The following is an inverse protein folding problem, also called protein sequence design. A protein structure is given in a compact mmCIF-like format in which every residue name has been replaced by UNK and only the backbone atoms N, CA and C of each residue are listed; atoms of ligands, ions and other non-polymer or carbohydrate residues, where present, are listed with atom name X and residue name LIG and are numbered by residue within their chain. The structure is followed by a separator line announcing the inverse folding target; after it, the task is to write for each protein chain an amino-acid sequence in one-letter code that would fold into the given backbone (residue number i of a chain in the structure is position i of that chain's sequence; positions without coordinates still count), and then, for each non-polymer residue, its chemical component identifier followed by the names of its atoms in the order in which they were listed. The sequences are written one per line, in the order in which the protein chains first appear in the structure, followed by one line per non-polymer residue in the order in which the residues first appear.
data_IF_437941109317
#
_entry.id   IF_437941109317
#
_cell.length_a   1.000
_cell.length_b   1.000
_cell.length_c   1.000
_cell.angle_alpha   90.00
_cell.angle_beta   90.00
_cell.angle_gamma   90.00
#
_symmetry.space_group_name_H-M   'P 1'
#
loop_
_entity.id
_entity.type
_entity.pdbx_description
1 polymer ?
#
# COMPACT_ATOMS: atom_id res chain seq x y z
N UNK A 1 -10.71 -31.07 -6.58
CA UNK A 1 -9.72 -30.49 -7.96
C UNK A 1 -10.15 -29.09 -9.08
N UNK A 2 -10.63 -28.07 -8.26
CA UNK A 2 -10.90 -26.83 -8.80
C UNK A 2 -9.81 -25.92 -8.23
N UNK A 3 -9.69 -25.99 -7.43
CA UNK A 3 -8.35 -25.28 -6.22
C UNK A 3 -7.05 -25.01 -6.89
N UNK A 4 -6.43 -25.87 -7.93
CA UNK A 4 -5.45 -25.60 -8.44
C UNK A 4 -5.09 -24.59 -9.60
N UNK A 5 -6.43 -24.04 -10.08
CA UNK A 5 -6.33 -23.03 -11.52
C UNK A 5 -6.07 -21.87 -11.14
N UNK A 6 -6.05 -20.99 -10.10
CA UNK A 6 -5.52 -19.56 -9.74
C UNK A 6 -3.96 -19.72 -9.41
N UNK A 7 -3.32 -20.80 -9.17
CA UNK A 7 -1.48 -20.75 -9.15
C UNK A 7 -1.30 -20.07 -11.04
N UNK A 8 -1.94 -20.22 -11.74
CA UNK A 8 -0.77 -19.72 -13.26
C UNK A 8 -1.49 -18.52 -13.95
N UNK A 9 -2.68 -18.44 -13.85
CA UNK A 9 -2.79 -17.47 -14.51
C UNK A 9 -3.90 -15.90 -14.20
N UNK A 10 -2.71 -15.19 -14.26
CA UNK A 10 -3.83 -13.54 -14.02
C UNK A 10 -4.42 -13.02 -14.30
N UNK A 11 -5.06 -13.55 -15.94
CA UNK A 11 -6.18 -13.17 -16.91
C UNK A 11 -7.28 -13.86 -16.04
N UNK A 12 -7.46 -15.26 -16.17
CA UNK A 12 -8.04 -16.37 -15.46
C UNK A 12 -8.88 -15.46 -14.20
N UNK A 13 -7.72 -15.16 -13.79
CA UNK A 13 -8.52 -14.40 -11.86
C UNK A 13 -9.18 -13.27 -12.05
N UNK A 14 -9.19 -11.79 -13.55
CA UNK A 14 -9.23 -11.03 -13.56
C UNK A 14 -10.94 -10.95 -14.43
N UNK A 15 -10.93 -11.77 -15.28
CA UNK A 15 -12.16 -12.63 -15.49
C UNK A 15 -12.98 -13.27 -14.75
N UNK A 16 -12.94 -13.68 -13.92
CA UNK A 16 -13.80 -14.51 -12.70
C UNK A 16 -13.82 -13.26 -11.81
N UNK A 17 -12.94 -12.90 -11.27
CA UNK A 17 -13.46 -11.38 -10.49
C UNK A 17 -14.62 -10.57 -11.16
N UNK A 18 -14.44 -9.72 -12.20
CA UNK A 18 -15.68 -9.33 -13.07
C UNK A 18 -16.83 -9.68 -13.51
N UNK A 19 -16.78 -11.16 -13.46
CA UNK A 19 -17.87 -11.78 -13.58
C UNK A 19 -18.65 -12.02 -12.18
N UNK A 20 -17.66 -12.05 -11.05
CA UNK A 20 -18.30 -11.62 -9.88
C UNK A 20 -18.62 -13.32 -8.53
N UNK A 21 -17.53 -14.15 -9.40
CA UNK A 21 -16.98 -15.78 -8.93
C UNK A 21 -16.64 -15.48 -7.48
N UNK A 22 -17.18 -15.90 -6.55
CA UNK A 22 -16.69 -16.01 -5.42
C UNK A 22 -14.86 -16.57 -4.96
N UNK A 23 -14.33 -17.58 -5.71
CA UNK A 23 -13.23 -18.25 -5.47
C UNK A 23 -12.36 -16.57 -6.26
N UNK A 24 -12.56 -15.85 -7.16
CA UNK A 24 -11.48 -14.78 -7.64
C UNK A 24 -11.49 -13.80 -5.85
N UNK A 25 -12.59 -13.41 -5.60
CA UNK A 25 -12.71 -12.03 -4.62
C UNK A 25 -11.82 -13.22 -3.19
N UNK A 26 -11.81 -14.66 -3.15
CA UNK A 26 -11.40 -15.22 -1.81
C UNK A 26 -9.85 -14.92 -2.18
N UNK A 27 -9.31 -15.77 -3.30
CA UNK A 27 -8.00 -15.57 -4.33
C UNK A 27 -7.08 -13.76 -3.69
N UNK A 28 -8.13 -12.63 -3.57
CA UNK A 28 -7.29 -11.67 -3.93
C UNK A 28 -7.41 -11.06 -2.41
N UNK A 29 -8.17 -11.64 -1.37
CA UNK A 29 -8.34 -11.52 0.10
C UNK A 29 -7.33 -12.31 0.44
N UNK A 30 -7.23 -13.04 0.10
CA UNK A 30 -5.79 -14.16 0.95
C UNK A 30 -4.28 -13.81 0.23
N UNK A 31 -4.20 -13.22 -0.71
CA UNK A 31 -3.05 -12.57 -1.01
C UNK A 31 -2.77 -11.16 -0.64
N UNK A 32 -3.80 -10.05 -0.41
CA UNK A 32 -3.87 -8.87 -0.34
C UNK A 32 -4.19 -8.35 1.38
N UNK A 33 -4.98 -9.25 2.07
CA UNK A 33 -5.77 -8.89 3.15
C UNK A 33 -4.60 -8.31 4.53
N UNK A 34 -3.99 -9.47 4.76
CA UNK A 34 -2.81 -9.54 5.40
C UNK A 34 -1.39 -8.18 5.41
N UNK A 35 -1.32 -7.95 3.92
CA UNK A 35 -0.36 -6.40 3.37
C UNK A 35 -1.14 -5.42 4.03
N UNK A 36 -2.79 -5.35 3.19
CA UNK A 36 -3.05 -4.13 3.41
C UNK A 36 -3.68 -3.80 4.89
N UNK A 37 -3.90 -4.63 6.00
CA UNK A 37 -3.83 -4.63 7.39
C UNK A 37 -2.99 -3.71 8.09
N UNK A 38 -1.33 -4.11 7.33
CA UNK A 38 -0.23 -3.98 7.93
C UNK A 38 0.09 -2.76 7.66
N UNK A 39 -0.35 -2.07 6.21
CA UNK A 39 -0.22 -0.84 5.62
C UNK A 39 -1.09 0.27 6.18
N UNK A 40 -2.43 -0.10 6.17
CA UNK A 40 -2.94 0.62 6.89
C UNK A 40 -2.70 1.43 8.65
N UNK A 41 -2.51 0.06 9.15
CA UNK A 41 -2.28 0.39 11.01
C UNK A 41 -0.84 1.12 10.96
N UNK A 42 0.21 0.55 9.81
CA UNK A 42 1.69 1.66 9.71
C UNK A 42 1.29 3.28 9.55
N UNK A 43 0.04 3.62 9.00
CA UNK A 43 -0.30 5.09 8.94
C UNK A 43 -1.26 5.46 9.80
N UNK A 44 -2.02 4.83 10.31
CA UNK A 44 -3.06 5.22 11.49
C UNK A 44 -2.64 4.57 13.28
N UNK A 45 -1.40 3.73 13.21
CA UNK A 45 -1.27 3.12 14.71
C UNK A 45 -2.08 2.37 15.30
N UNK A 46 -3.59 1.96 14.77
CA UNK A 46 -4.69 1.07 15.04
C UNK A 46 -5.23 0.12 14.47
N UNK A 47 -4.80 -1.01 14.84
CA UNK A 47 -5.11 -2.17 14.48
C UNK A 47 -6.72 -2.92 14.05
N UNK A 48 -7.26 -2.70 15.10
CA UNK A 48 -8.52 -2.94 14.31
C UNK A 48 -9.42 -1.87 13.81
N UNK A 49 -9.28 -0.78 13.62
CA UNK A 49 -9.28 0.02 12.27
C UNK A 49 -8.12 -0.17 11.38
N UNK A 50 -7.55 -0.43 11.21
CA UNK A 50 -7.08 -0.83 10.28
C UNK A 50 -7.82 -2.51 9.36
N UNK A 51 -8.76 -3.02 10.39
CA UNK A 51 -8.85 -4.51 9.69
C UNK A 51 -9.94 -3.76 8.98
N UNK A 52 -10.82 -2.99 9.81
CA UNK A 52 -12.24 -2.61 9.36
C UNK A 52 -11.81 -1.54 8.22
N UNK A 53 -11.44 -0.98 7.99
CA UNK A 53 -11.00 -0.15 6.42
C UNK A 53 -10.47 -1.14 5.89
N UNK A 54 -9.59 -2.09 5.63
CA UNK A 54 -9.27 -2.93 5.21
C UNK A 54 -10.28 -3.72 4.46
N UNK A 55 -11.46 -4.08 4.89
CA UNK A 55 -12.53 -5.36 5.08
C UNK A 55 -13.67 -3.94 4.17
N UNK A 56 -13.64 -2.88 4.67
CA UNK A 56 -14.73 -2.34 4.08
C UNK A 56 -14.31 -2.08 2.30
N UNK A 57 -12.76 -1.87 2.37
CA UNK A 57 -11.96 -1.77 1.07
C UNK A 57 -12.03 -2.74 -0.12
N UNK A 58 -11.73 -3.81 0.19
CA UNK A 58 -11.99 -4.95 -0.17
C UNK A 58 -13.88 -5.06 -0.76
N UNK A 59 -14.81 -4.38 -0.12
CA UNK A 59 -16.36 -4.15 -0.18
C UNK A 59 -16.48 -3.43 -1.14
N UNK A 60 -16.16 -2.37 -1.38
CA UNK A 60 -15.88 -1.49 -2.11
C UNK A 60 -15.15 -1.64 -3.67
N UNK A 61 -14.13 -1.99 -3.62
CA UNK A 61 -13.68 -2.89 -4.39
C UNK A 61 -14.45 -4.01 -5.19
N UNK A 62 -14.94 -4.92 -4.72
CA UNK A 62 -15.95 -5.66 -5.31
C UNK A 62 -16.95 -5.32 -6.22
N UNK A 63 -17.60 -4.40 -5.30
CA UNK A 63 -18.47 -3.08 -6.07
C UNK A 63 -18.17 -2.24 -7.18
N UNK A 64 -17.23 -1.88 -7.58
CA UNK A 64 -16.35 -1.64 -8.58
C UNK A 64 -15.83 -3.16 -9.69
N UNK A 65 -16.35 -4.17 -9.43
CA UNK A 65 -15.38 -5.11 -9.43
C UNK A 65 -15.30 -5.25 -11.72
N UNK A 66 -16.45 -4.45 -12.28
CA UNK A 66 -16.70 -4.20 -13.67
C UNK A 66 -15.55 -3.42 -14.35
N UNK A 67 -15.34 -2.16 -13.63
CA UNK A 67 -14.18 -1.06 -13.70
C UNK A 67 -12.89 -1.77 -13.96
N UNK A 68 -12.70 -2.86 -13.53
CA UNK A 68 -11.11 -3.65 -13.87
C UNK A 68 -10.61 -4.20 -15.08
N UNK A 69 -9.43 -3.67 -15.39
CA UNK A 69 -8.83 -4.83 -16.96
C UNK A 69 -7.90 -5.76 -16.37
N UNK A 70 -7.07 -5.04 -15.08
CA UNK A 70 -6.11 -5.73 -14.57
C UNK A 70 -6.00 -5.98 -12.58
N UNK A 71 -5.29 -7.28 -12.76
CA UNK A 71 -5.06 -7.23 -10.84
C UNK A 71 -4.38 -6.45 -10.30
N UNK A 72 -3.61 -5.65 -10.84
CA UNK A 72 -3.00 -4.65 -10.92
C UNK A 72 -3.70 -3.31 -10.15
N UNK A 73 -4.58 -3.12 -11.49
CA UNK A 73 -5.61 -1.90 -11.27
C UNK A 73 -6.13 -2.36 -10.29
N UNK A 74 -6.76 -3.56 -9.94
CA UNK A 74 -7.40 -3.85 -8.65
C UNK A 74 -6.96 -3.18 -7.46
N UNK A 75 -5.27 -3.88 -7.42
CA UNK A 75 -4.46 -3.50 -6.28
C UNK A 75 -4.10 -2.18 -6.28
N UNK A 76 -3.83 -1.55 -7.18
CA UNK A 76 -3.90 -0.25 -7.27
C UNK A 76 -4.99 0.94 -6.20
N UNK A 77 -6.34 0.08 -6.89
CA UNK A 77 -7.41 1.08 -6.46
C UNK A 77 -7.81 0.81 -4.95
N UNK A 78 -8.00 -0.48 -4.62
CA UNK A 78 -7.63 -1.17 -3.37
C UNK A 78 -6.75 -0.52 -1.99
N UNK A 79 -5.62 -0.02 -2.48
CA UNK A 79 -4.68 0.06 -1.27
C UNK A 79 -5.10 1.86 -1.56
N UNK A 80 -5.17 2.36 -2.49
CA UNK A 80 -5.78 3.49 -2.63
C UNK A 80 -6.77 4.28 -2.06
N UNK A 81 -7.87 3.76 -1.89
CA UNK A 81 -9.12 4.07 -1.30
C UNK A 81 -8.90 3.23 0.16
N UNK A 82 -7.84 2.57 0.62
CA UNK A 82 -7.78 2.34 2.17
C UNK A 82 -7.20 3.54 2.77
N UNK A 83 -6.10 3.60 1.83
CA UNK A 83 -5.10 4.72 2.39
C UNK A 83 -6.09 5.87 2.68
N UNK A 84 -6.70 5.92 1.60
CA UNK A 84 -7.85 7.49 1.61
C UNK A 84 -8.85 7.69 2.86
N UNK A 85 -9.46 6.25 3.20
CA UNK A 85 -10.24 6.12 4.02
C UNK A 85 -9.63 5.48 5.80
N UNK A 86 -8.19 5.46 6.12
CA UNK A 86 -7.16 5.21 6.89
C UNK A 86 -7.06 7.08 7.10
N UNK A 87 -6.97 8.16 5.97
CA UNK A 87 -6.53 9.14 6.53
C UNK A 87 -7.89 10.06 7.16
N UNK A 88 -9.08 9.94 6.41
CA UNK A 88 -9.99 10.01 7.08
C UNK A 88 -10.94 9.90 8.15
N UNK A 89 -10.54 8.54 8.61
CA UNK A 89 -10.33 8.14 10.07
C UNK A 89 -9.62 8.81 10.95
N UNK A 90 -8.23 9.04 10.54
CA UNK A 90 -7.44 9.28 11.35
C UNK A 90 -7.99 11.20 11.71
N UNK A 91 -8.18 11.78 10.40
CA UNK A 91 -8.82 13.37 10.74
C UNK A 91 -10.34 13.59 11.67
N UNK A 92 -11.45 12.41 11.57
CA UNK A 92 -11.90 12.32 12.71
C UNK A 92 -11.52 11.84 14.27
N UNK A 93 -10.31 10.94 14.03
CA UNK A 93 -10.53 10.93 15.85
C UNK A 93 -9.10 12.26 15.99
N UNK A 94 -8.87 12.83 15.35
CA UNK A 94 -8.27 14.40 15.67
C UNK A 94 -9.45 15.33 16.23
N UNK A 95 -10.11 15.28 15.46
CA UNK A 95 -11.64 16.04 15.56
C UNK A 95 -12.28 15.39 16.91
N UNK A 96 -12.76 14.15 16.95
CA UNK A 96 -13.29 13.91 18.00
C UNK A 96 -12.47 13.86 19.73
N UNK A 97 -11.44 14.02 19.60
CA UNK A 97 -10.21 14.30 20.03
C UNK A 97 -10.18 15.50 21.17
N UNK A 98 -10.22 16.31 20.00
CA UNK A 98 -10.27 18.33 20.13
C UNK A 98 -12.03 18.44 21.02
N UNK A 99 -13.04 17.36 20.81
CA UNK A 99 -14.41 17.53 21.77
C UNK A 99 -14.29 17.17 22.59
N UNK A 100 -12.92 15.58 23.38
CA UNK A 100 -13.04 14.99 24.35
C UNK A 100 -11.58 14.86 24.96
N UNK A 101 -11.03 15.84 25.95
CA UNK A 101 -10.04 15.92 26.98
C UNK A 101 -11.14 15.06 28.26
N UNK A 102 -10.87 13.83 28.69
CA UNK A 102 -8.87 13.77 29.34
C UNK A 102 -8.06 11.82 28.81
N UNK A 103 -7.13 12.01 28.39
CA UNK A 103 -6.39 11.48 29.09
C UNK A 103 -6.44 9.90 29.29
N UNK A 104 -6.61 9.49 28.18
CA UNK A 104 -6.05 7.79 28.25
C UNK A 104 -5.74 7.59 26.96
N UNK A 105 -3.95 7.10 26.92
CA UNK A 105 -3.89 6.58 25.75
C UNK A 105 -3.82 4.69 25.78
N UNK A 106 -4.81 4.13 24.67
CA UNK A 106 -5.15 3.23 24.61
C UNK A 106 -3.53 2.23 24.61
N UNK A 107 -2.99 1.57 25.45
CA UNK A 107 -1.87 0.07 25.29
C UNK A 107 -1.94 -0.55 24.14
N UNK A 108 -1.78 -0.30 22.88
CA UNK A 108 -1.99 -0.72 21.59
C UNK A 108 -1.40 -1.81 21.87
N UNK A 109 -1.79 -2.81 21.17
CA UNK A 109 -1.15 -4.63 21.58
C UNK A 109 0.58 -4.26 20.40
N UNK A 110 0.98 -4.96 21.42
CA UNK A 110 2.67 -4.96 20.04
C UNK A 110 2.52 -5.58 19.57
N UNK A 111 2.82 -5.02 17.68
CA UNK A 111 2.95 -6.30 17.02
C UNK A 111 3.73 -7.09 16.87
N UNK A 112 3.44 -8.28 16.27
CA UNK A 112 4.17 -9.79 16.26
C UNK A 112 5.45 -9.17 16.13
N UNK A 113 6.47 -9.55 16.93
CA UNK A 113 7.72 -9.05 17.24
C UNK A 113 8.85 -9.93 15.86
N UNK A 114 8.24 -10.80 15.64
CA UNK A 114 8.60 -11.64 14.54
C UNK A 114 8.22 -10.85 12.81
N UNK A 115 7.05 -9.97 13.02
CA UNK A 115 6.71 -9.06 11.95
C UNK A 115 7.54 -7.93 11.84
N UNK A 116 7.82 -7.68 13.01
CA UNK A 116 8.74 -6.33 12.86
C UNK A 116 9.98 -6.19 12.88
N UNK A 117 10.72 -7.63 13.15
CA UNK A 117 12.10 -7.89 12.60
C UNK A 117 11.88 -8.04 11.29
N UNK A 118 11.53 -8.71 10.46
CA UNK A 118 11.65 -9.34 9.28
C UNK A 118 10.92 -7.75 8.51
N UNK A 119 10.01 -6.90 8.82
CA UNK A 119 9.66 -5.55 8.26
C UNK A 119 10.81 -4.75 8.18
N UNK A 120 12.15 -4.63 9.34
CA UNK A 120 13.24 -3.99 9.68
C UNK A 120 14.34 -4.19 8.65
N UNK A 121 14.58 -5.68 8.63
CA UNK A 121 15.32 -6.10 7.25
C UNK A 121 15.31 -5.72 6.19
N UNK A 122 13.78 -6.24 5.65
CA UNK A 122 12.82 -5.68 4.42
C UNK A 122 13.29 -3.81 3.95
N UNK A 123 12.66 -2.92 5.29
CA UNK A 123 13.36 -2.04 5.01
C UNK A 123 14.72 -0.81 5.19
N UNK A 124 15.75 -1.80 5.75
CA UNK A 124 17.07 -1.65 5.24
C UNK A 124 18.04 -1.96 3.99
N UNK A 125 16.91 -3.07 3.48
CA UNK A 125 17.45 -3.81 2.29
C UNK A 125 16.50 -2.57 1.26
N UNK A 126 15.48 -2.01 1.34
CA UNK A 126 14.88 -0.66 0.70
C UNK A 126 15.65 0.53 0.53
N UNK A 127 16.03 0.66 2.12
CA UNK A 127 16.14 1.79 2.06
C UNK A 127 18.18 1.89 1.32
N UNK A 128 18.78 0.87 1.44
CA UNK A 128 19.61 0.92 0.38
C UNK A 128 20.06 0.79 -0.87
N UNK A 129 18.92 -0.61 -1.04
CA UNK A 129 18.75 0.16 -2.82
C UNK A 129 18.23 1.60 -3.33
N UNK A 130 17.57 2.22 -2.36
CA UNK A 130 16.97 3.56 -2.92
C UNK A 130 18.48 4.69 -2.65
N UNK A 131 19.25 4.21 -2.03
CA UNK A 131 20.43 5.32 -1.62
C UNK A 131 21.48 4.58 -2.83
N UNK A 132 21.15 3.66 -3.47
CA UNK A 132 21.91 3.19 -5.05
C UNK A 132 21.41 4.05 -6.25
N UNK A 133 20.12 4.24 -6.35
CA UNK A 133 19.45 4.98 -6.98
C UNK A 133 20.14 6.50 -7.89
N UNK A 134 20.68 6.60 -9.40
CA UNK A 134 20.61 8.05 -9.60
C UNK A 134 20.31 8.78 -8.64
N UNK A 135 21.07 9.95 -8.23
CA UNK A 135 21.26 11.14 -7.09
C UNK A 135 19.75 12.14 -7.44
N UNK A 136 19.19 12.19 -8.63
CA UNK A 136 17.72 12.31 -8.93
C UNK A 136 16.39 11.92 -8.49
N UNK A 137 16.82 10.82 -9.30
CA UNK A 137 15.50 9.77 -8.56
C UNK A 137 15.31 9.48 -6.81
N UNK A 138 17.11 9.07 -6.12
CA UNK A 138 17.08 8.86 -4.89
C UNK A 138 16.25 10.33 -3.85
N UNK A 139 16.70 10.93 -4.02
CA UNK A 139 15.83 12.45 -4.01
C UNK A 139 14.62 12.88 -3.90
N UNK A 140 14.45 12.46 -5.38
CA UNK A 140 12.66 12.86 -5.50
C UNK A 140 12.19 11.59 -4.58
N UNK A 141 12.86 10.10 -4.46
CA UNK A 141 11.69 9.14 -3.34
C UNK A 141 11.82 9.58 -1.83
N UNK A 142 13.17 9.95 -1.89
CA UNK A 142 13.16 10.57 -0.45
C UNK A 142 11.93 11.73 0.08
N UNK A 143 11.50 12.89 -0.92
CA UNK A 143 10.95 13.24 -0.67
C UNK A 143 9.58 13.22 -0.66
N UNK A 144 8.79 12.12 -1.55
CA UNK A 144 7.84 11.58 -2.26
C UNK A 144 7.35 10.38 -0.73
N UNK A 145 8.38 9.88 -0.79
CA UNK A 145 7.85 8.63 0.43
C UNK A 145 8.28 8.44 1.78
N UNK A 146 9.81 9.21 2.37
CA UNK A 146 9.97 9.87 3.61
C UNK A 146 9.40 10.86 4.14
N UNK A 147 9.59 12.16 3.27
CA UNK A 147 8.64 13.38 3.62
C UNK A 147 7.30 13.33 3.31
N UNK A 148 6.57 12.36 2.59
CA UNK A 148 5.03 12.26 2.25
C UNK A 148 4.91 13.51 1.61
N UNK A 149 5.63 14.16 0.89
CA UNK A 149 5.56 15.42 0.02
C UNK A 149 4.45 14.73 -1.31
N UNK A 150 3.44 15.74 -2.19
CA UNK A 150 2.67 15.58 -2.96
C UNK A 150 3.89 15.83 -4.36
N UNK A 151 3.76 14.95 -5.30
CA UNK A 151 4.47 15.56 -6.68
C UNK A 151 4.60 16.76 -7.28
N UNK A 152 3.67 17.89 -6.51
CA UNK A 152 3.66 19.11 -7.14
C UNK A 152 4.64 20.03 -6.02
N UNK A 153 4.40 19.57 -4.54
CA UNK A 153 5.02 20.14 -3.93
C UNK A 153 6.71 19.80 -3.95
N UNK A 154 7.09 18.36 -4.60
CA UNK A 154 8.54 18.30 -5.04
C UNK A 154 8.57 18.87 -6.13
N UNK A 155 7.82 19.08 -6.88
CA UNK A 155 8.16 19.98 -8.17
C UNK A 155 8.39 21.28 -7.70
N UNK A 156 7.80 21.85 -7.00
CA UNK A 156 8.57 23.24 -6.61
C UNK A 156 9.67 23.37 -5.70
N UNK A 157 9.68 22.37 -5.10
CA UNK A 157 11.01 22.30 -4.17
C UNK A 157 12.19 22.24 -4.66
N UNK A 158 12.12 21.23 -5.94
CA UNK A 158 13.86 20.88 -6.49
C UNK A 158 13.30 21.80 -8.08
N UNK A 159 12.38 22.86 -8.06
CA UNK A 159 12.21 24.07 -9.54
C UNK A 159 12.01 22.69 -10.58
N UNK A 160 11.68 21.56 -10.94
CA UNK A 160 11.30 20.91 -11.91
C UNK A 160 10.04 20.74 -11.92
N UNK A 161 9.48 20.26 -13.35
CA UNK A 161 8.20 19.90 -13.51
C UNK A 161 7.86 18.84 -13.20
N UNK A 162 6.56 19.01 -12.49
CA UNK A 162 5.48 17.75 -12.26
C UNK A 162 5.93 16.13 -12.93
N UNK A 163 5.38 16.71 -14.25
CA UNK A 163 6.15 15.71 -14.85
C UNK A 163 7.61 15.05 -14.97
N UNK A 164 8.35 15.90 -15.15
CA UNK A 164 9.92 15.32 -14.33
C UNK A 164 10.19 14.56 -13.46
N UNK A 165 9.21 14.89 -12.23
CA UNK A 165 9.04 14.03 -10.74
C UNK A 165 8.37 13.21 -10.83
N UNK A 166 7.39 12.83 -12.02
CA UNK A 166 6.74 11.35 -12.47
C UNK A 166 7.68 10.51 -13.26
N UNK A 167 8.24 11.08 -14.31
CA UNK A 167 9.41 10.48 -15.17
C UNK A 167 10.15 9.64 -14.03
N UNK A 168 10.75 10.74 -13.58
CA UNK A 168 11.93 10.51 -12.29
C UNK A 168 11.69 9.51 -11.44
N UNK A 169 10.46 9.28 -11.01
CA UNK A 169 9.70 7.96 -10.09
C UNK A 169 9.26 6.87 -10.45
N UNK A 170 9.19 6.89 -12.03
CA UNK A 170 9.00 5.80 -12.90
C UNK A 170 10.63 5.04 -13.09
N UNK A 171 11.38 5.84 -13.23
CA UNK A 171 12.73 5.14 -13.21
C UNK A 171 13.17 4.77 -12.48
N UNK A 172 13.08 5.45 -11.11
CA UNK A 172 13.54 5.08 -10.06
C UNK A 172 12.75 3.47 -9.83
N UNK A 173 11.77 3.47 -9.71
CA UNK A 173 10.57 2.35 -10.20
C UNK A 173 11.19 1.01 -10.61
N UNK A 174 11.89 1.50 -12.05
CA UNK A 174 12.64 0.58 -13.10
C UNK A 174 13.69 -0.23 -12.56
N UNK A 175 14.65 0.90 -12.02
CA UNK A 175 16.00 0.30 -11.30
C UNK A 175 15.62 -0.31 -9.64
N UNK A 176 14.69 -0.17 -9.49
CA UNK A 176 14.56 -0.91 -7.92
C UNK A 176 13.72 -2.11 -8.03
N UNK A 177 13.10 -2.53 -8.96
CA UNK A 177 12.17 -3.74 -8.77
C UNK A 177 12.80 -4.82 -9.20
N UNK A 178 14.28 -5.09 -9.81
CA UNK A 178 14.82 -6.17 -9.87
C UNK A 178 15.63 -6.40 -8.93
N UNK A 179 16.20 -5.55 -8.32
CA UNK A 179 16.78 -5.40 -6.54
C UNK A 179 16.00 -6.06 -5.86
N UNK A 180 14.87 -5.59 -5.51
CA UNK A 180 13.36 -5.73 -4.80
C UNK A 180 13.37 -7.79 -4.89
N UNK A 181 13.00 -8.03 -6.39
CA UNK A 181 12.77 -9.07 -6.65
C UNK A 181 13.52 -10.31 -6.50
N UNK A 182 15.17 -9.93 -6.73
CA UNK A 182 16.46 -11.08 -6.36
C UNK A 182 16.41 -10.98 -4.65
N UNK A 183 15.78 -10.30 -3.75
CA UNK A 183 15.83 -10.80 -1.91
C UNK A 183 14.07 -11.42 -2.02
N UNK A 184 13.17 -11.63 -2.97
CA UNK A 184 12.24 -11.84 -2.41
C UNK A 184 12.05 -13.25 -2.53
N UNK A 185 12.96 -13.87 -3.23
CA UNK A 185 13.22 -15.18 -4.08
C UNK A 185 13.94 -16.42 -3.17
N UNK A 186 14.88 -16.07 -2.05
CA UNK A 186 15.62 -16.98 -0.95
C UNK A 186 14.37 -16.73 0.51
#
# INVERSE_FOLDING_TARGET
MKTDLFHRNIETCINAFRQGEPNAIKFLFSAWYQPLCAYIASLIHHFDAAEEIASEAFVKTWHYRQQFFSTDEIRAYLFTIAKRDAFRWQQQQQRNRQVTMPDQLPAYPEPDHYYLIAHREILQLLHSAIKQLPPRCSQIFQLLYVQGKKTEEVARELAISPYTVRAQKARGLSLLRPKLLSFLKD
#
